data_IF_248581454593
#
_entry.id   IF_248581454593
#
_cell.length_a   1.000
_cell.length_b   1.000
_cell.length_c   1.000
_cell.angle_alpha   90.00
_cell.angle_beta   90.00
_cell.angle_gamma   90.00
#
_symmetry.space_group_name_H-M   'P 1'
#
loop_
_entity.id
_entity.type
_entity.pdbx_description
1 polymer ?
#
# COMPACT_ATOMS: atom_id res chain seq x y z
N UNK A 1 -7.10 -36.86 3.32
CA UNK A 1 -7.82 -35.85 2.85
C UNK A 1 -7.43 -34.70 3.56
N UNK A 2 -6.64 -34.03 4.64
CA UNK A 2 -6.92 -32.94 5.32
C UNK A 2 -5.48 -32.34 5.05
N UNK A 3 -4.83 -33.23 4.58
CA UNK A 3 -2.90 -33.31 3.81
C UNK A 3 -2.96 -32.26 2.76
N UNK A 4 -4.25 -32.64 1.92
CA UNK A 4 -4.02 -32.17 0.56
C UNK A 4 -4.93 -30.62 0.52
N UNK A 5 -6.09 -30.53 1.60
CA UNK A 5 -6.70 -29.40 1.91
C UNK A 5 -5.53 -28.05 2.29
N UNK A 6 -5.01 -28.46 3.45
CA UNK A 6 -3.49 -27.80 4.09
C UNK A 6 -2.44 -26.96 2.61
N UNK A 7 -2.46 -28.55 2.42
CA UNK A 7 -1.40 -27.62 0.88
C UNK A 7 -2.15 -26.80 -0.11
N UNK A 8 -3.26 -27.26 -0.24
CA UNK A 8 -4.26 -26.17 -0.62
C UNK A 8 -4.08 -24.85 -0.23
N UNK A 9 -4.63 -25.14 0.51
CA UNK A 9 -4.73 -23.64 1.34
C UNK A 9 -2.88 -22.74 1.58
N UNK A 10 -2.20 -23.23 1.90
CA UNK A 10 -0.94 -22.93 1.52
C UNK A 10 -0.57 -22.79 0.47
N UNK A 11 -0.81 -23.15 -0.65
CA UNK A 11 -0.65 -22.16 -2.10
C UNK A 11 -1.32 -21.09 -2.16
N UNK A 12 -2.70 -20.98 -1.55
CA UNK A 12 -3.23 -19.66 -1.90
C UNK A 12 -3.05 -18.85 -0.91
N UNK A 13 -2.19 -18.62 -0.01
CA UNK A 13 -1.64 -17.28 0.57
C UNK A 13 -0.67 -16.53 -0.13
N UNK A 14 0.73 -17.14 -0.92
CA UNK A 14 1.64 -17.01 -1.88
C UNK A 14 0.50 -16.18 -3.24
N UNK A 15 -0.78 -17.18 -3.79
CA UNK A 15 -1.04 -16.65 -4.42
C UNK A 15 -1.96 -15.36 -4.23
N UNK A 16 -2.59 -14.95 -3.25
CA UNK A 16 -3.22 -13.70 -2.28
C UNK A 16 -2.48 -12.85 -2.46
N UNK A 17 -1.25 -12.84 -1.78
CA UNK A 17 0.12 -11.88 -1.29
C UNK A 17 0.70 -11.95 -2.69
N UNK A 18 0.71 -12.48 -3.84
CA UNK A 18 0.96 -12.10 -5.43
C UNK A 18 0.02 -10.97 -5.64
N UNK A 19 -0.91 -10.82 -5.64
CA UNK A 19 -2.29 -10.02 -6.00
C UNK A 19 -2.12 -8.98 -5.41
N UNK A 20 -2.02 -9.15 -4.19
CA UNK A 20 -1.71 -7.74 -3.10
C UNK A 20 -0.62 -7.08 -3.49
N UNK A 21 0.31 -7.42 -3.51
CA UNK A 21 1.83 -6.74 -4.22
C UNK A 21 1.37 -6.12 -5.53
N UNK A 22 0.72 -6.59 -6.30
CA UNK A 22 0.49 -6.18 -7.66
C UNK A 22 -0.43 -4.86 -7.38
N UNK A 23 -1.28 -5.41 -6.75
CA UNK A 23 -2.75 -4.33 -6.74
C UNK A 23 -1.82 -3.14 -6.19
N UNK A 24 -0.53 -3.21 -4.79
CA UNK A 24 -0.12 -1.97 -4.08
C UNK A 24 0.66 -1.27 -5.28
N UNK A 25 1.53 -2.55 -5.78
CA UNK A 25 2.49 -1.79 -6.79
C UNK A 25 1.85 -0.88 -7.99
N UNK A 26 0.63 -1.19 -8.69
CA UNK A 26 -0.23 -0.54 -9.55
C UNK A 26 -0.77 0.72 -8.88
N UNK A 27 -0.87 0.77 -7.49
CA UNK A 27 -1.45 2.03 -7.14
C UNK A 27 -0.19 2.96 -6.48
N UNK A 28 0.94 2.42 -6.43
CA UNK A 28 1.90 3.17 -6.08
C UNK A 28 2.83 3.64 -7.55
N UNK A 29 2.60 3.21 -8.97
CA UNK A 29 2.59 3.45 -10.04
C UNK A 29 1.93 4.95 -10.70
N UNK A 30 0.58 4.89 -9.86
CA UNK A 30 0.08 6.08 -10.41
C UNK A 30 0.36 7.54 -10.34
N UNK A 31 0.43 8.29 -10.95
CA UNK A 31 1.11 9.70 -10.50
C UNK A 31 -0.01 10.31 -9.11
N UNK A 32 0.72 10.14 -8.51
CA UNK A 32 -0.07 11.11 -7.54
C UNK A 32 0.29 10.34 -6.55
N UNK A 33 0.85 9.99 -5.17
CA UNK A 33 1.52 9.39 -3.88
C UNK A 33 -0.03 8.70 -3.35
N UNK A 34 -0.44 7.42 -2.90
CA UNK A 34 -1.60 6.88 -2.45
C UNK A 34 -1.71 7.36 -1.47
N UNK A 35 -2.84 8.54 -1.29
CA UNK A 35 -3.24 9.13 -0.02
C UNK A 35 -3.30 10.41 0.18
N UNK A 36 -1.82 11.29 -1.06
CA UNK A 36 -2.10 12.70 -0.99
C UNK A 36 -2.38 13.41 -2.08
N UNK A 37 -3.33 12.42 -2.94
CA UNK A 37 -3.79 12.79 -4.63
C UNK A 37 -4.89 13.72 -4.05
N UNK A 38 -5.73 14.07 -2.86
CA UNK A 38 -6.46 15.48 -2.69
C UNK A 38 -5.39 16.79 -1.99
N UNK A 39 -4.60 16.23 -1.38
CA UNK A 39 -3.69 17.26 -1.35
C UNK A 39 -2.49 18.11 -2.53
N UNK A 40 -2.04 17.03 -2.97
CA UNK A 40 -1.01 17.63 -4.17
C UNK A 40 -1.99 18.47 -5.18
N UNK A 41 -3.32 17.91 -5.60
CA UNK A 41 -4.30 18.60 -6.22
C UNK A 41 -4.98 19.96 -5.54
N UNK A 42 -4.26 20.36 -4.42
CA UNK A 42 -4.85 21.54 -3.83
C UNK A 42 -3.43 22.42 -3.70
N UNK A 43 -3.30 23.87 -4.84
CA UNK A 43 -2.49 24.60 -4.44
C UNK A 43 -2.07 25.65 -3.77
N UNK A 44 -3.13 25.61 -2.49
CA UNK A 44 -3.10 25.79 -1.12
C UNK A 44 -2.38 25.17 -0.04
N UNK A 45 -1.79 24.12 -0.48
CA UNK A 45 -0.79 23.15 0.70
C UNK A 45 0.33 23.51 0.51
N UNK A 46 1.07 24.20 1.39
CA UNK A 46 2.43 24.41 1.67
C UNK A 46 3.16 23.21 2.03
N UNK A 47 4.35 23.50 1.57
CA UNK A 47 5.14 22.20 1.45
C UNK A 47 5.47 21.20 3.03
N UNK A 48 5.67 22.21 4.12
CA UNK A 48 4.86 21.87 5.49
C UNK A 48 4.00 21.39 5.32
N UNK A 49 2.99 21.46 5.21
CA UNK A 49 1.65 20.99 5.04
C UNK A 49 2.17 19.61 4.48
N UNK A 50 2.62 19.23 3.19
CA UNK A 50 2.93 18.49 2.44
C UNK A 50 3.80 17.27 3.07
N UNK A 51 4.68 17.96 3.93
CA UNK A 51 5.56 17.14 4.66
C UNK A 51 4.98 16.19 5.68
N UNK A 52 3.70 17.12 6.60
CA UNK A 52 3.14 16.25 7.60
C UNK A 52 2.26 15.61 7.08
N UNK A 53 1.58 15.56 6.09
CA UNK A 53 0.57 14.95 5.72
C UNK A 53 1.35 13.25 5.31
N UNK A 54 2.85 13.87 4.15
CA UNK A 54 3.31 12.20 3.89
C UNK A 54 3.99 11.33 5.31
N UNK A 55 3.89 12.38 6.30
CA UNK A 55 4.39 11.52 7.74
C UNK A 55 2.70 11.18 8.06
N UNK A 56 1.93 11.29 8.74
CA UNK A 56 0.86 11.22 8.81
C UNK A 56 0.34 9.58 8.02
N UNK A 57 0.71 9.61 6.63
CA UNK A 57 0.01 8.62 5.78
C UNK A 57 1.45 7.56 5.56
N UNK A 58 2.58 7.86 6.96
CA UNK A 58 3.50 6.67 6.63
C UNK A 58 4.41 7.03 5.46
N UNK A 59 3.73 7.60 4.11
CA UNK A 59 4.58 7.48 2.54
C UNK A 59 6.32 7.78 2.89
N UNK A 60 6.83 8.49 4.29
CA UNK A 60 8.41 8.54 4.22
C UNK A 60 9.03 7.03 5.09
N UNK A 61 7.93 6.34 5.23
CA UNK A 61 8.07 5.08 5.52
C UNK A 61 8.76 4.22 4.29
N UNK A 62 9.86 2.97 4.46
CA UNK A 62 9.77 1.90 3.54
C UNK A 62 9.41 1.49 3.01
N UNK A 63 8.82 0.88 1.82
CA UNK A 63 7.72 0.40 0.94
C UNK A 63 7.65 -1.00 1.39
N UNK A 64 8.21 -1.89 2.01
CA UNK A 64 7.47 -2.81 3.35
C UNK A 64 6.45 -2.46 4.41
N UNK A 65 7.10 -1.78 4.86
CA UNK A 65 6.51 -1.09 5.99
C UNK A 65 4.99 0.03 5.41
N UNK A 66 4.88 0.62 3.93
CA UNK A 66 3.41 0.85 3.36
C UNK A 66 2.19 0.10 2.42
N UNK A 67 3.56 -0.93 2.58
CA UNK A 67 2.36 -2.28 2.28
C UNK A 67 1.90 -2.86 3.26
N UNK A 68 2.44 -2.90 4.18
CA UNK A 68 1.86 -3.46 5.26
C UNK A 68 0.72 -2.52 6.66
N UNK A 69 0.78 -1.29 5.98
CA UNK A 69 0.10 -0.22 6.41
C UNK A 69 -1.49 -0.26 5.62
N UNK A 70 -0.59 -0.85 4.26
CA UNK A 70 -2.04 -0.86 2.92
C UNK A 70 -3.01 -1.82 3.51
N UNK A 71 -2.40 -3.06 3.62
CA UNK A 71 -2.93 -4.11 3.62
C UNK A 71 -3.67 -4.00 5.13
N UNK A 72 -3.34 -3.02 6.39
CA UNK A 72 -3.95 -3.18 7.72
C UNK A 72 -5.26 -2.36 7.26
N UNK A 73 -5.23 -1.70 6.60
CA UNK A 73 -6.36 -0.67 6.09
C UNK A 73 -7.48 -1.49 5.65
#
# INVERSE_FOLDING_TARGET
MPRYLVKRLLFMVPMLLGITIISFVVIHLTPGEPGIIDAEMNPKVTKEVRERIRSFYGLDQPLHIQYYLWLKR
#
